data_IF_691357560840
#
_entry.id   IF_691357560840
#
_cell.length_a   1.000
_cell.length_b   1.000
_cell.length_c   1.000
_cell.angle_alpha   90.00
_cell.angle_beta   90.00
_cell.angle_gamma   90.00
#
_symmetry.space_group_name_H-M   'P 1'
#
loop_
_entity.id
_entity.type
_entity.pdbx_description
1 polymer ?
#
# COMPACT_ATOMS: atom_id res chain seq x y z
N UNK A 1 8.51 -3.00 -36.19
CA UNK A 1 8.53 -4.21 -34.86
C UNK A 1 8.02 -3.39 -33.64
N UNK A 2 6.41 -3.36 -33.30
CA UNK A 2 5.87 -2.75 -32.48
C UNK A 2 6.73 -3.73 -31.28
N UNK A 3 7.18 -2.87 -29.82
CA UNK A 3 7.27 -3.40 -28.75
C UNK A 3 5.68 -3.32 -27.94
N UNK A 4 5.68 -4.17 -27.96
CA UNK A 4 4.39 -4.05 -26.47
C UNK A 4 5.16 -4.21 -25.08
N UNK A 5 4.81 -2.88 -24.69
CA UNK A 5 5.19 -2.88 -23.69
C UNK A 5 4.29 -3.57 -22.34
N UNK A 6 4.76 -4.32 -21.52
CA UNK A 6 4.07 -5.11 -20.37
C UNK A 6 3.41 -4.02 -19.94
N UNK A 7 1.58 -4.61 -19.77
CA UNK A 7 0.71 -3.55 -18.80
C UNK A 7 1.05 -3.29 -17.54
N UNK A 8 1.02 -2.27 -17.23
CA UNK A 8 1.27 -1.89 -16.37
C UNK A 8 -0.28 -1.91 -14.92
N UNK A 9 -0.36 -3.06 -14.55
CA UNK A 9 -1.84 -3.03 -13.73
C UNK A 9 -1.24 -1.98 -12.52
N UNK A 10 -1.52 -1.13 -12.96
CA UNK A 10 -1.75 0.00 -11.61
C UNK A 10 -2.73 -0.36 -10.88
N UNK A 11 -3.03 -1.32 -10.28
CA UNK A 11 -4.00 -1.72 -9.37
C UNK A 11 -3.86 -0.74 -8.11
N UNK A 12 -5.03 -0.07 -7.99
CA UNK A 12 -5.13 0.73 -6.80
C UNK A 12 -6.07 -0.13 -5.79
N UNK A 13 -5.77 -1.28 -5.70
CA UNK A 13 -6.00 -2.13 -4.69
C UNK A 13 -4.86 -2.88 -3.85
N UNK A 14 -4.59 -1.75 -2.68
CA UNK A 14 -3.95 -2.16 -1.52
C UNK A 14 -4.14 -3.28 -0.65
N UNK A 15 -3.60 -4.47 -1.13
CA UNK A 15 -4.36 -5.80 -0.09
C UNK A 15 -3.66 -5.58 1.33
N UNK A 16 -4.28 -5.47 2.09
CA UNK A 16 -4.14 -5.23 3.99
C UNK A 16 -3.52 -6.08 4.51
N UNK A 17 -2.31 -6.00 4.06
CA UNK A 17 -1.18 -6.83 4.34
C UNK A 17 -0.45 -6.15 5.44
N UNK A 18 -0.69 -6.60 6.66
CA UNK A 18 0.07 -5.77 7.73
C UNK A 18 1.64 -6.09 8.03
N UNK A 19 2.51 -5.49 7.47
CA UNK A 19 3.77 -6.26 7.36
C UNK A 19 3.88 -5.06 8.35
N UNK A 20 4.41 -5.64 9.89
CA UNK A 20 5.25 -4.93 10.35
C UNK A 20 6.39 -4.90 9.99
N UNK A 21 7.07 -3.77 9.91
CA UNK A 21 8.37 -3.45 9.19
C UNK A 21 9.20 -2.96 10.41
N UNK A 22 10.20 -3.76 11.26
CA UNK A 22 10.96 -3.35 12.30
C UNK A 22 11.96 -2.50 12.13
N UNK A 23 11.80 -1.48 12.51
CA UNK A 23 13.06 -0.12 11.85
C UNK A 23 13.96 0.06 13.00
N UNK A 24 14.67 -1.41 13.56
CA UNK A 24 15.56 -1.34 14.53
C UNK A 24 17.19 -0.90 13.92
N UNK A 25 17.58 0.42 12.94
CA UNK A 25 18.72 0.54 12.41
C UNK A 25 19.36 1.49 13.31
N UNK A 26 20.24 1.41 14.20
CA UNK A 26 20.80 2.83 14.75
C UNK A 26 21.61 3.98 13.61
N UNK A 27 21.21 5.01 13.96
CA UNK A 27 21.00 6.16 13.54
C UNK A 27 22.61 6.97 14.10
N UNK A 28 23.63 7.22 13.23
CA UNK A 28 25.01 7.94 13.77
C UNK A 28 24.54 9.12 14.02
N UNK A 29 24.43 9.65 15.75
CA UNK A 29 24.57 11.24 15.97
C UNK A 29 25.22 12.15 15.16
N UNK A 30 23.92 13.35 14.41
CA UNK A 30 25.49 13.99 13.88
C UNK A 30 26.33 15.26 14.95
N UNK A 31 27.68 15.70 14.08
CA UNK A 31 28.38 16.22 14.60
C UNK A 31 27.36 17.79 14.75
N UNK A 32 28.07 19.16 15.54
CA UNK A 32 27.66 20.23 15.51
C UNK A 32 28.70 20.48 14.34
N UNK A 33 27.86 21.66 13.88
CA UNK A 33 28.88 22.70 12.65
C UNK A 33 29.99 23.50 12.97
N UNK A 34 30.94 23.59 12.85
CA UNK A 34 31.76 24.68 13.10
C UNK A 34 32.03 26.10 12.52
N UNK A 35 31.17 27.03 13.33
CA UNK A 35 31.67 28.50 13.04
C UNK A 35 32.98 28.70 12.07
N UNK A 36 32.50 29.42 10.77
CA UNK A 36 33.66 29.93 9.86
C UNK A 36 33.32 31.21 9.36
N UNK A 37 33.51 32.35 9.98
CA UNK A 37 33.68 33.51 10.57
C UNK A 37 34.20 34.03 9.54
N UNK A 38 33.76 34.87 8.27
CA UNK A 38 34.50 35.69 7.33
C UNK A 38 33.14 36.51 6.84
N UNK A 39 33.61 37.97 7.06
CA UNK A 39 33.42 39.65 6.90
C UNK A 39 33.43 39.87 5.80
N UNK A 40 32.65 40.33 4.57
CA UNK A 40 32.86 40.79 3.31
C UNK A 40 31.35 41.23 2.94
N UNK A 41 31.40 42.62 3.11
CA UNK A 41 30.27 43.45 2.91
C UNK A 41 30.17 44.16 1.10
N UNK A 42 29.64 43.61 0.36
CA UNK A 42 29.73 44.29 -1.21
C UNK A 42 28.40 45.47 -1.12
N UNK A 43 29.19 46.91 -1.27
CA UNK A 43 28.99 48.13 -1.54
C UNK A 43 27.85 47.90 -2.42
N UNK A 44 26.67 49.24 -1.63
CA UNK A 44 25.64 49.53 -2.91
C UNK A 44 25.38 50.41 -3.87
N UNK A 45 25.72 49.94 -4.99
CA UNK A 45 25.67 51.16 -6.58
C UNK A 45 24.80 51.42 -6.98
N UNK A 46 24.14 52.47 -7.20
CA UNK A 46 23.02 53.43 -7.20
C UNK A 46 22.65 53.22 -8.96
N UNK A 47 21.71 53.11 -9.31
CA UNK A 47 20.70 52.98 -10.53
C UNK A 47 21.02 53.68 -11.59
N UNK A 48 21.23 53.30 -12.72
CA UNK A 48 21.27 53.84 -13.72
C UNK A 48 19.90 53.98 -15.15
N UNK A 49 19.56 54.60 -15.75
CA UNK A 49 18.77 55.71 -16.29
C UNK A 49 18.22 54.67 -16.96
N UNK A 50 17.03 55.09 -17.15
CA UNK A 50 16.10 54.58 -18.08
C UNK A 50 15.92 54.75 -19.66
N UNK A 51 16.07 53.71 -20.38
CA UNK A 51 15.78 54.26 -22.12
C UNK A 51 14.46 54.21 -22.40
N UNK A 52 14.50 55.47 -23.37
CA UNK A 52 13.17 56.02 -23.70
C UNK A 52 11.81 55.25 -24.69
N UNK A 53 10.94 55.70 -24.65
CA UNK A 53 9.78 54.46 -25.01
C UNK A 53 9.76 55.04 -26.42
N UNK A 54 9.54 54.47 -27.50
CA UNK A 54 9.31 54.83 -28.85
C UNK A 54 7.41 54.58 -29.10
N UNK A 55 7.52 55.60 -30.00
CA UNK A 55 5.96 55.92 -30.34
C UNK A 55 5.32 54.89 -31.10
N UNK A 56 3.66 55.57 -30.87
CA UNK A 56 2.83 55.01 -31.39
C UNK A 56 2.60 53.79 -32.97
N UNK A 57 2.71 52.74 -32.88
CA UNK A 57 1.75 52.32 -34.43
C UNK A 57 0.68 52.15 -34.49
N UNK A 58 -0.38 52.10 -35.63
CA UNK A 58 -1.44 52.82 -35.74
C UNK A 58 -2.42 51.31 -35.48
N UNK A 59 -3.92 51.68 -35.12
CA UNK A 59 -4.51 50.33 -34.40
C UNK A 59 -4.54 49.17 -35.99
N UNK A 60 -5.08 48.20 -35.64
CA UNK A 60 -5.46 47.67 -36.42
C UNK A 60 -7.21 47.69 -36.49
N UNK A 61 -7.67 47.61 -37.37
CA UNK A 61 -9.23 47.38 -37.80
C UNK A 61 -10.15 46.23 -36.61
N UNK A 62 -10.94 46.55 -36.40
CA UNK A 62 -11.88 45.79 -35.60
C UNK A 62 -12.56 44.46 -36.75
N UNK A 63 -12.12 43.40 -36.37
CA UNK A 63 -12.56 42.08 -37.51
C UNK A 63 -14.04 41.81 -36.44
N UNK A 64 -15.00 41.78 -37.08
CA UNK A 64 -16.35 41.35 -36.74
C UNK A 64 -16.22 40.51 -35.28
N UNK A 65 -16.88 40.57 -34.40
CA UNK A 65 -17.26 39.92 -33.84
C UNK A 65 -17.47 38.21 -33.72
N UNK A 66 -17.39 37.27 -32.92
CA UNK A 66 -17.64 35.80 -33.41
C UNK A 66 -18.95 36.31 -32.84
N UNK A 67 -19.81 35.01 -34.07
CA UNK A 67 -21.10 35.35 -33.94
C UNK A 67 -21.29 34.34 -32.12
N UNK A 68 -22.54 34.92 -31.57
CA UNK A 68 -22.76 34.16 -30.20
C UNK A 68 -23.17 32.73 -30.28
N UNK A 69 -22.62 31.94 -29.19
CA UNK A 69 -22.62 30.82 -29.02
C UNK A 69 -24.16 30.54 -29.26
N UNK A 70 -24.77 29.03 -29.92
CA UNK A 70 -25.57 28.78 -30.29
C UNK A 70 -26.48 28.69 -28.33
N UNK A 71 -27.79 29.19 -28.26
CA UNK A 71 -28.45 28.91 -27.52
C UNK A 71 -28.81 27.61 -26.93
N UNK A 72 -27.75 27.16 -26.38
CA UNK A 72 -28.36 25.95 -25.69
C UNK A 72 -29.20 25.98 -24.89
N UNK A 73 -30.57 25.00 -25.59
CA UNK A 73 -32.02 25.07 -24.73
C UNK A 73 -31.92 24.12 -23.50
N UNK A 74 -32.41 24.96 -22.76
CA UNK A 74 -32.68 25.04 -21.25
C UNK A 74 -33.62 23.68 -20.97
N UNK A 75 -34.21 22.59 -21.58
CA UNK A 75 -34.82 21.95 -21.36
C UNK A 75 -34.78 20.39 -22.03
N UNK A 76 -33.86 20.35 -22.16
CA UNK A 76 -33.00 18.81 -22.47
C UNK A 76 -31.82 18.57 -21.05
N UNK A 77 -32.82 18.45 -19.98
CA UNK A 77 -32.57 18.30 -18.82
C UNK A 77 -31.54 16.90 -18.56
N UNK A 78 -30.41 16.76 -19.40
CA UNK A 78 -29.35 15.75 -19.64
C UNK A 78 -29.01 15.84 -18.00
N UNK A 79 -29.06 14.88 -17.01
CA UNK A 79 -28.68 14.17 -15.48
C UNK A 79 -27.26 13.70 -15.92
N UNK A 80 -26.27 15.22 -16.05
CA UNK A 80 -24.75 15.16 -15.81
C UNK A 80 -24.39 14.01 -14.89
N UNK A 81 -24.83 13.96 -13.17
CA UNK A 81 -24.20 13.24 -12.68
C UNK A 81 -25.71 12.78 -11.33
N UNK A 82 -26.06 11.54 -11.31
CA UNK A 82 -26.96 11.22 -10.31
C UNK A 82 -26.39 10.74 -8.41
N UNK A 83 -26.97 11.43 -7.61
CA UNK A 83 -26.48 11.17 -6.22
C UNK A 83 -27.24 10.51 -5.61
N UNK A 84 -26.26 9.25 -4.86
CA UNK A 84 -27.18 7.90 -4.89
C UNK A 84 -26.86 8.10 -3.25
N UNK A 85 -26.39 8.19 -2.47
CA UNK A 85 -26.18 8.34 -1.11
C UNK A 85 -25.81 9.74 -0.54
N UNK A 86 -26.22 10.31 0.47
CA UNK A 86 -25.44 11.64 1.05
C UNK A 86 -24.84 11.57 2.98
N UNK A 87 -23.76 11.33 2.67
CA UNK A 87 -22.96 10.61 4.12
C UNK A 87 -22.66 12.50 5.00
N UNK A 88 -23.37 12.97 5.97
CA UNK A 88 -23.08 14.12 6.42
C UNK A 88 -23.43 15.47 5.32
N UNK A 89 -22.27 15.99 5.31
CA UNK A 89 -21.60 17.15 4.18
C UNK A 89 -21.27 16.73 2.95
N UNK A 90 -21.12 15.26 2.35
CA UNK A 90 -20.63 14.61 1.11
C UNK A 90 -21.57 14.04 0.60
N UNK A 91 -21.32 13.94 -0.68
CA UNK A 91 -22.56 13.03 -1.62
C UNK A 91 -21.70 11.80 -1.89
N UNK A 92 -22.52 10.42 -2.16
CA UNK A 92 -21.70 9.95 -2.93
C UNK A 92 -22.36 9.73 -4.30
N UNK A 93 -21.85 9.86 -5.78
CA UNK A 93 -22.50 9.64 -6.57
C UNK A 93 -22.57 8.63 -7.76
N UNK A 94 -23.52 8.62 -8.63
CA UNK A 94 -23.51 7.33 -8.99
C UNK A 94 -22.41 6.68 -9.69
N UNK A 95 -20.99 7.53 -10.35
CA UNK A 95 -20.18 7.27 -11.08
C UNK A 95 -19.27 6.54 -10.28
N UNK A 96 -19.28 7.22 -8.69
CA UNK A 96 -18.26 6.53 -7.66
C UNK A 96 -18.60 5.38 -7.58
N UNK A 97 -19.82 4.89 -7.62
CA UNK A 97 -20.36 3.48 -7.21
C UNK A 97 -20.36 2.53 -8.22
N UNK A 98 -20.28 2.99 -9.37
CA UNK A 98 -20.15 2.12 -10.53
C UNK A 98 -18.98 1.79 -10.52
N UNK A 99 -17.76 3.06 -10.69
CA UNK A 99 -16.75 2.83 -10.25
C UNK A 99 -15.92 1.99 -9.28
N UNK A 100 -16.73 1.71 -7.84
CA UNK A 100 -16.36 1.16 -6.69
C UNK A 100 -16.60 -0.43 -7.14
N UNK A 101 -17.85 -0.52 -7.46
CA UNK A 101 -18.53 -2.13 -8.30
C UNK A 101 -17.41 -2.29 -9.37
N UNK A 102 -17.14 -1.81 -10.12
CA UNK A 102 -15.99 -2.35 -11.12
C UNK A 102 -14.61 -2.89 -10.22
N UNK A 103 -14.27 -2.04 -9.75
CA UNK A 103 -12.67 -2.08 -8.80
C UNK A 103 -13.20 -3.43 -7.97
N UNK A 104 -14.57 -3.49 -7.21
CA UNK A 104 -14.65 -4.72 -6.46
C UNK A 104 -14.67 -6.02 -7.38
N UNK A 105 -15.35 -6.03 -8.97
CA UNK A 105 -14.81 -7.38 -9.47
C UNK A 105 -13.60 -7.31 -9.90
N UNK A 106 -12.70 -6.23 -10.39
CA UNK A 106 -11.25 -6.49 -10.81
C UNK A 106 -10.49 -7.07 -9.54
N UNK A 107 -10.59 -6.84 -7.98
CA UNK A 107 -10.34 -7.23 -6.90
C UNK A 107 -10.51 -8.89 -6.83
N UNK A 108 -11.75 -9.10 -7.05
CA UNK A 108 -12.50 -10.88 -6.79
C UNK A 108 -11.44 -11.76 -8.08
N UNK A 109 -11.68 -10.54 -8.91
CA UNK A 109 -10.69 -11.75 -10.70
C UNK A 109 -9.16 -11.69 -9.99
N UNK A 110 -8.45 -10.87 -9.43
CA UNK A 110 -7.27 -11.03 -8.73
C UNK A 110 -6.59 -11.91 -8.00
N UNK A 111 -8.37 -11.79 -7.12
CA UNK A 111 -7.49 -13.03 -5.73
C UNK A 111 -7.77 -14.30 -5.94
N UNK A 112 -8.89 -14.38 -7.32
CA UNK A 112 -9.11 -15.73 -7.85
C UNK A 112 -8.27 -16.71 -8.70
N UNK A 113 -7.01 -15.38 -9.64
CA UNK A 113 -5.73 -15.97 -10.11
C UNK A 113 -5.87 -17.19 -10.92
N UNK A 114 -6.95 -17.45 -11.16
CA UNK A 114 -6.88 -19.22 -11.74
C UNK A 114 -7.20 -20.22 -10.87
N UNK A 115 -7.16 -19.68 -9.57
CA UNK A 115 -7.70 -21.07 -8.65
C UNK A 115 -9.39 -21.27 -8.09
N UNK A 116 -9.92 -20.47 -8.78
CA UNK A 116 -11.52 -20.28 -8.42
C UNK A 116 -12.21 -21.01 -9.99
N UNK A 117 -13.09 -21.61 -9.70
CA UNK A 117 -14.00 -22.31 -10.72
C UNK A 117 -14.75 -20.87 -11.11
N UNK A 118 -15.37 -21.03 -12.75
CA UNK A 118 -16.14 -19.67 -12.88
C UNK A 118 -17.28 -19.35 -12.05
N UNK A 119 -17.73 -20.46 -11.64
CA UNK A 119 -18.94 -20.24 -10.44
C UNK A 119 -18.72 -19.67 -9.34
N UNK A 120 -17.22 -19.99 -8.49
CA UNK A 120 -17.08 -19.21 -7.23
C UNK A 120 -16.67 -17.75 -7.71
N UNK A 121 -16.08 -17.27 -8.85
CA UNK A 121 -15.55 -16.17 -9.03
C UNK A 121 -16.61 -15.13 -9.27
N UNK A 122 -18.02 -15.78 -9.99
CA UNK A 122 -19.06 -15.08 -10.19
C UNK A 122 -19.50 -14.51 -8.74
N UNK A 123 -19.50 -15.24 -7.68
CA UNK A 123 -20.16 -15.49 -6.26
C UNK A 123 -19.36 -14.56 -5.93
N UNK A 124 -17.56 -14.74 -5.77
CA UNK A 124 -17.39 -13.26 -5.47
C UNK A 124 -17.40 -11.99 -5.73
N UNK A 125 -17.45 -12.19 -7.40
CA UNK A 125 -17.63 -10.77 -7.98
C UNK A 125 -18.96 -10.58 -7.09
N UNK A 126 -20.17 -10.91 -7.24
CA UNK A 126 -21.38 -10.65 -6.73
C UNK A 126 -21.34 -9.78 -5.20
N UNK A 127 -21.06 -10.87 -4.30
CA UNK A 127 -20.57 -10.48 -2.84
C UNK A 127 -19.70 -9.18 -2.67
N UNK A 128 -18.88 -9.01 -3.50
CA UNK A 128 -18.07 -7.72 -3.51
C UNK A 128 -18.75 -6.73 -4.08
N UNK A 129 -19.63 -6.40 -5.13
CA UNK A 129 -20.24 -5.66 -5.62
C UNK A 129 -21.64 -5.33 -4.81
N UNK A 130 -22.00 -6.24 -3.87
CA UNK A 130 -22.82 -6.08 -3.12
C UNK A 130 -22.54 -4.98 -1.58
N UNK A 131 -21.34 -4.95 -1.69
CA UNK A 131 -20.97 -4.20 -0.24
C UNK A 131 -20.30 -2.93 -0.83
N UNK A 132 -20.19 -2.90 -2.08
CA UNK A 132 -19.28 -1.80 -2.68
C UNK A 132 -20.29 -0.09 -2.23
N UNK A 133 -21.04 -0.34 -2.09
CA UNK A 133 -21.92 1.04 -1.24
C UNK A 133 -21.96 1.42 0.19
N UNK A 134 -21.83 -0.07 0.69
CA UNK A 134 -21.23 0.14 2.13
C UNK A 134 -20.16 0.85 2.29
N UNK A 135 -18.94 0.15 1.38
CA UNK A 135 -17.75 -0.06 1.80
C UNK A 135 -17.52 1.65 1.45
N UNK A 136 -18.01 2.56 0.15
CA UNK A 136 -18.18 4.00 0.42
C UNK A 136 -18.37 4.91 1.06
N UNK A 137 -19.42 4.26 2.12
CA UNK A 137 -19.98 5.14 3.01
C UNK A 137 -19.11 4.87 4.26
N UNK A 138 -18.42 4.25 4.44
CA UNK A 138 -18.09 3.78 5.65
C UNK A 138 -15.99 3.96 5.29
N UNK A 139 -16.06 4.32 4.03
CA UNK A 139 -14.82 5.42 3.98
C UNK A 139 -15.24 6.46 3.99
N UNK A 140 -15.97 6.98 3.48
CA UNK A 140 -16.81 8.56 3.66
C UNK A 140 -16.46 8.96 5.27
N UNK A 141 -17.31 8.10 5.88
CA UNK A 141 -17.19 8.42 7.71
C UNK A 141 -15.70 8.22 8.09
N UNK A 142 -14.74 7.36 7.20
CA UNK A 142 -13.52 7.20 8.10
C UNK A 142 -12.59 8.65 7.93
N UNK A 143 -13.17 9.09 6.56
CA UNK A 143 -12.16 10.24 5.96
C UNK A 143 -12.20 11.12 6.92
N UNK A 144 -13.85 11.51 6.66
CA UNK A 144 -14.61 12.46 7.62
C UNK A 144 -14.03 12.86 9.30
N UNK A 145 -13.82 11.40 9.82
CA UNK A 145 -13.45 11.49 11.07
C UNK A 145 -12.05 11.91 11.24
N UNK A 146 -11.27 11.20 10.01
CA UNK A 146 -9.64 11.36 10.44
C UNK A 146 -9.43 13.17 9.78
N UNK A 147 -10.34 13.89 9.18
CA UNK A 147 -10.27 15.53 8.78
C UNK A 147 -10.97 16.24 10.16
N UNK A 148 -11.63 15.59 11.10
CA UNK A 148 -12.05 15.78 12.42
C UNK A 148 -11.09 16.24 13.01
N UNK A 149 -10.52 14.96 13.35
CA UNK A 149 -8.93 15.03 14.40
C UNK A 149 -7.86 15.62 13.59
N UNK A 150 -7.89 16.25 12.74
CA UNK A 150 -7.28 17.32 12.33
C UNK A 150 -5.58 16.50 12.09
N UNK A 151 -5.86 15.16 11.18
CA UNK A 151 -4.90 14.34 10.66
C UNK A 151 -3.98 14.72 9.84
N UNK A 152 -3.09 15.16 9.83
CA UNK A 152 -1.98 15.72 8.30
C UNK A 152 -1.52 14.01 7.59
N UNK A 153 -1.78 14.13 6.68
CA UNK A 153 -1.11 12.78 5.59
C UNK A 153 -0.19 13.58 4.53
N UNK A 154 -0.17 15.08 3.98
CA UNK A 154 0.57 15.12 3.18
C UNK A 154 2.00 14.65 3.05
N UNK A 155 2.88 14.17 3.97
CA UNK A 155 4.44 14.12 3.75
C UNK A 155 4.30 12.46 3.75
N UNK A 156 3.32 11.97 4.35
CA UNK A 156 3.25 10.57 3.62
C UNK A 156 2.30 10.05 2.13
N UNK A 157 2.02 10.88 1.64
CA UNK A 157 1.36 11.07 0.71
C UNK A 157 2.65 11.17 -0.48
N UNK A 158 3.37 12.09 -0.07
CA UNK A 158 4.37 12.58 -0.74
C UNK A 158 5.24 11.19 -1.18
N UNK A 159 5.47 10.51 0.12
CA UNK A 159 6.35 9.40 0.23
C UNK A 159 5.73 8.23 -0.32
N UNK A 160 4.41 8.19 -0.59
CA UNK A 160 3.88 6.65 -1.17
C UNK A 160 3.53 7.35 -2.44
N UNK A 161 3.69 8.32 -3.08
CA UNK A 161 3.98 8.81 -4.53
C UNK A 161 5.52 8.58 -4.95
N UNK A 162 5.91 8.94 -4.40
CA UNK A 162 7.67 8.53 -4.49
C UNK A 162 7.84 6.73 -4.67
N UNK A 163 7.83 6.24 -3.80
CA UNK A 163 7.77 4.80 -3.93
C UNK A 163 6.97 4.11 -5.17
N UNK A 164 5.80 4.74 -5.59
CA UNK A 164 5.02 4.10 -6.20
C UNK A 164 5.77 4.66 -7.43
N UNK A 165 6.04 5.63 -7.88
CA UNK A 165 7.51 6.40 -9.15
C UNK A 165 8.60 5.12 -9.19
N UNK A 166 9.26 4.57 -8.16
CA UNK A 166 10.10 4.09 -7.70
C UNK A 166 9.77 2.81 -8.48
N UNK A 167 9.16 1.97 -7.93
CA UNK A 167 8.59 0.52 -7.98
C UNK A 167 8.59 0.18 -9.80
N UNK A 168 7.85 1.71 -10.23
CA UNK A 168 7.62 2.07 -11.78
C UNK A 168 8.90 1.78 -12.46
N UNK A 169 9.86 2.18 -12.04
CA UNK A 169 11.34 2.52 -12.67
C UNK A 169 10.85 3.77 -13.29
N UNK A 170 10.21 5.12 -12.71
CA UNK A 170 10.16 6.42 -13.80
C UNK A 170 10.70 7.61 -12.85
N UNK A 171 11.50 7.98 -13.74
CA UNK A 171 12.92 8.93 -13.65
C UNK A 171 11.83 10.46 -12.47
N UNK A 172 10.83 11.00 -12.89
CA UNK A 172 10.17 11.88 -12.03
C UNK A 172 9.09 11.87 -11.97
N UNK A 173 8.56 12.59 -10.92
CA UNK A 173 7.34 12.73 -10.47
C UNK A 173 6.20 13.14 -11.63
N UNK A 174 6.50 14.08 -12.79
CA UNK A 174 6.22 14.35 -13.92
C UNK A 174 5.65 12.88 -14.95
N UNK A 175 6.98 12.11 -15.16
CA UNK A 175 6.56 11.00 -15.58
C UNK A 175 5.64 9.78 -14.75
N UNK A 176 5.24 9.85 -13.73
CA UNK A 176 4.20 9.07 -12.58
C UNK A 176 2.79 10.14 -13.05
N UNK A 177 2.73 11.56 -12.89
CA UNK A 177 1.19 12.02 -13.51
C UNK A 177 1.15 11.38 -14.92
N UNK A 178 2.43 11.67 -15.71
CA UNK A 178 2.13 11.31 -17.45
C UNK A 178 1.54 9.96 -17.60
N UNK A 179 2.24 8.95 -16.58
CA UNK A 179 1.80 7.62 -16.81
C UNK A 179 0.19 7.07 -16.05
N UNK A 180 -0.17 7.83 -15.18
CA UNK A 180 -1.25 8.15 -14.80
C UNK A 180 -2.11 8.58 -15.37
N UNK A 181 -2.15 9.67 -16.31
CA UNK A 181 -3.05 10.18 -17.60
C UNK A 181 -2.93 9.14 -18.56
N UNK A 182 -2.15 8.76 -18.56
CA UNK A 182 -2.11 7.53 -20.25
C UNK A 182 -3.14 6.31 -19.84
N UNK A 183 -3.58 6.10 -18.43
CA UNK A 183 -4.40 5.03 -18.29
C UNK A 183 -6.23 6.02 -17.72
N UNK A 184 -6.20 7.15 -18.41
CA UNK A 184 -7.64 7.67 -17.90
C UNK A 184 -7.79 8.14 -16.92
N UNK A 185 -6.60 8.57 -15.79
CA UNK A 185 -7.04 8.81 -14.50
C UNK A 185 -6.85 10.18 -13.97
N UNK A 186 -7.94 11.14 -13.62
CA UNK A 186 -6.91 12.20 -13.41
C UNK A 186 -6.07 12.34 -11.95
N UNK A 187 -5.36 12.93 -12.35
CA UNK A 187 -4.29 13.24 -11.44
C UNK A 187 -4.38 13.68 -9.94
N UNK A 188 -5.13 14.64 -9.77
CA UNK A 188 -5.80 15.03 -8.91
C UNK A 188 -6.56 14.08 -7.70
N UNK A 189 -7.33 13.50 -8.47
CA UNK A 189 -7.96 12.07 -8.18
C UNK A 189 -7.03 10.96 -7.39
N UNK A 190 -6.15 10.47 -8.62
CA UNK A 190 -5.28 9.61 -7.81
C UNK A 190 -4.76 10.11 -6.81
N UNK A 191 -4.02 11.37 -6.39
CA UNK A 191 -3.73 11.92 -5.56
C UNK A 191 -4.15 12.05 -3.90
N UNK A 192 -6.19 12.05 -4.48
CA UNK A 192 -6.90 12.38 -3.61
C UNK A 192 -7.40 10.78 -2.91
N UNK A 193 -7.36 9.58 -3.99
CA UNK A 193 -7.14 8.41 -3.37
C UNK A 193 -5.96 8.00 -2.66
N UNK A 194 -4.65 8.47 -2.83
CA UNK A 194 -4.09 7.88 -1.89
C UNK A 194 -3.90 8.37 -0.53
N UNK A 195 -4.45 9.76 -0.68
CA UNK A 195 -4.71 10.27 0.55
C UNK A 195 -5.84 9.98 1.65
N UNK A 196 -6.96 9.60 1.02
CA UNK A 196 -7.92 9.24 1.76
C UNK A 196 -7.75 7.84 2.06
N UNK A 197 -6.60 7.28 1.24
CA UNK A 197 -6.41 5.75 1.67
C UNK A 197 -5.67 5.90 3.04
N UNK A 198 -4.50 6.79 3.26
CA UNK A 198 -3.48 7.08 4.00
C UNK A 198 -4.21 7.62 5.31
N UNK A 199 -5.12 8.38 5.07
CA UNK A 199 -6.26 8.89 6.68
C UNK A 199 -6.63 8.07 6.72
N UNK A 200 -7.23 7.28 6.52
CA UNK A 200 -8.40 6.27 6.54
C UNK A 200 -7.67 5.15 7.53
N UNK A 201 -6.65 4.81 7.05
CA UNK A 201 -5.69 4.01 7.42
C UNK A 201 -5.05 4.15 9.28
N UNK A 202 -4.53 5.33 9.25
CA UNK A 202 -4.20 6.58 9.93
C UNK A 202 -5.67 6.14 11.57
N UNK A 203 -6.82 6.79 10.71
CA UNK A 203 -8.01 6.70 11.70
C UNK A 203 -8.21 5.54 12.26
N UNK A 204 -8.27 4.35 11.57
CA UNK A 204 -7.97 3.11 12.15
C UNK A 204 -6.99 2.75 12.86
N UNK A 205 -5.90 2.68 12.45
CA UNK A 205 -4.95 2.53 13.61
C UNK A 205 -5.20 3.39 14.95
N UNK A 206 -5.22 4.56 14.70
CA UNK A 206 -5.61 5.37 15.94
C UNK A 206 -6.82 4.83 16.95
N UNK A 207 -8.01 4.83 16.25
CA UNK A 207 -9.40 4.80 17.13
C UNK A 207 -9.86 3.16 17.54
N UNK A 208 -8.85 2.55 16.36
CA UNK A 208 -9.26 1.20 16.52
C UNK A 208 -8.33 0.27 17.26
N UNK A 209 -7.01 0.26 16.44
CA UNK A 209 -5.71 -0.54 16.58
C UNK A 209 -5.37 -0.19 18.16
N UNK A 210 -5.16 0.93 18.32
CA UNK A 210 -3.98 1.50 19.65
C UNK A 210 -4.75 1.22 20.92
N UNK A 211 -6.07 0.50 20.76
CA UNK A 211 -6.85 -0.16 21.56
C UNK A 211 -6.60 -2.13 21.76
N UNK A 212 -6.26 -2.43 20.95
CA UNK A 212 -6.03 -3.79 20.79
C UNK A 212 -4.80 -4.02 21.50
N UNK A 213 -4.94 -5.45 22.76
CA UNK A 213 -4.03 -5.00 23.45
C UNK A 213 -4.13 -6.67 23.40
N UNK A 214 -3.01 -7.42 23.04
CA UNK A 214 -2.82 -8.80 23.18
C UNK A 214 -1.71 -9.47 24.33
N UNK A 215 -2.08 -9.67 25.49
CA UNK A 215 -1.74 -9.98 26.46
C UNK A 215 -0.75 -11.65 26.41
N UNK A 216 0.66 -11.48 26.93
CA UNK A 216 1.55 -12.56 26.85
C UNK A 216 0.84 -13.86 27.20
N UNK A 217 0.21 -13.52 28.15
CA UNK A 217 -0.73 -15.62 28.73
C UNK A 217 -1.55 -15.78 27.51
N UNK A 218 -2.18 -14.69 26.80
CA UNK A 218 -2.88 -14.85 25.70
C UNK A 218 -2.44 -15.97 24.74
N UNK A 219 -1.32 -15.47 24.21
CA UNK A 219 0.25 -15.87 23.30
C UNK A 219 0.58 -17.12 23.67
N UNK A 220 0.92 -17.39 24.89
CA UNK A 220 1.31 -18.43 25.71
C UNK A 220 0.25 -19.75 25.24
N UNK A 221 -1.44 -19.34 25.73
CA UNK A 221 -2.52 -20.07 25.51
C UNK A 221 -2.43 -20.65 23.96
N UNK A 222 -2.72 -19.40 23.37
CA UNK A 222 -2.81 -19.96 22.10
C UNK A 222 -1.56 -20.98 20.78
N UNK A 223 -0.59 -20.10 21.50
CA UNK A 223 0.71 -21.43 21.10
C UNK A 223 0.33 -22.97 21.63
N UNK A 224 0.08 -23.08 23.41
CA UNK A 224 -0.28 -24.25 23.79
C UNK A 224 -1.63 -24.99 22.92
N UNK A 225 -2.58 -24.35 22.64
CA UNK A 225 -3.31 -25.10 22.15
C UNK A 225 -3.42 -25.27 20.47
N UNK A 226 -2.57 -24.80 19.69
CA UNK A 226 -1.98 -24.28 18.66
C UNK A 226 -1.05 -24.93 17.75
N UNK A 227 -0.27 -26.00 18.99
CA UNK A 227 1.07 -26.41 18.35
C UNK A 227 1.17 -27.23 17.41
N UNK A 228 0.57 -27.85 16.26
CA UNK A 228 0.40 -28.01 15.82
C UNK A 228 1.00 -27.21 14.41
N UNK A 229 0.15 -26.39 14.32
CA UNK A 229 0.30 -24.98 13.43
C UNK A 229 1.40 -24.52 13.21
N UNK A 230 2.37 -24.64 14.47
CA UNK A 230 4.13 -24.35 14.56
C UNK A 230 5.09 -25.38 14.58
N UNK A 231 4.49 -26.40 13.76
CA UNK A 231 5.29 -27.77 13.23
C UNK A 231 5.85 -26.88 11.60
N UNK A 232 7.28 -26.77 11.93
CA UNK A 232 7.56 -26.95 10.10
C UNK A 232 8.71 -27.57 9.54
N UNK A 233 8.28 -28.03 8.69
CA UNK A 233 9.02 -28.69 7.92
C UNK A 233 10.72 -28.31 7.70
N UNK A 234 11.48 -29.40 7.75
CA UNK A 234 13.03 -28.46 7.59
C UNK A 234 13.05 -27.72 6.56
N UNK A 235 14.21 -26.44 6.30
CA UNK A 235 14.23 -25.89 5.08
C UNK A 235 15.02 -25.27 5.25
N UNK A 236 15.85 -24.90 4.13
CA UNK A 236 17.07 -24.17 4.28
C UNK A 236 17.28 -23.15 3.08
N UNK A 237 17.50 -21.66 3.07
CA UNK A 237 18.11 -20.96 2.60
C UNK A 237 18.75 -20.59 2.39
N UNK A 238 19.33 -20.65 0.49
CA UNK A 238 20.52 -20.99 -0.65
C UNK A 238 20.94 -19.67 -1.53
N UNK A 239 22.31 -19.45 -1.65
CA UNK A 239 22.63 -19.04 -2.33
C UNK A 239 23.38 -19.66 -3.82
N UNK A 240 23.76 -19.31 -4.62
CA UNK A 240 24.22 -20.17 -5.86
C UNK A 240 25.21 -18.92 -6.14
N UNK A 241 26.31 -19.68 -6.99
CA UNK A 241 27.03 -19.23 -8.02
C UNK A 241 26.85 -20.56 -8.91
N UNK A 242 26.59 -20.04 -10.57
CA UNK A 242 26.24 -20.50 -11.45
C UNK A 242 27.23 -20.24 -12.36
N UNK A 243 27.82 -21.50 -12.88
CA UNK A 243 28.57 -20.99 -14.68
C UNK A 243 28.13 -22.18 -15.45
N UNK A 244 27.77 -21.11 -16.48
CA UNK A 244 27.11 -21.67 -18.07
C UNK A 244 27.84 -22.35 -18.72
N UNK A 245 28.08 -23.61 -18.80
CA UNK A 245 29.16 -24.17 -20.26
C UNK A 245 27.74 -23.97 -21.17
N UNK A 246 26.65 -24.18 -21.65
CA UNK A 246 25.86 -24.38 -22.74
C UNK A 246 26.43 -23.53 -24.15
N UNK A 247 26.36 -24.19 -25.27
CA UNK A 247 27.20 -24.58 -26.10
C UNK A 247 28.56 -23.78 -26.45
N UNK A 248 29.64 -24.38 -25.05
CA UNK A 248 31.07 -24.36 -24.64
C UNK A 248 31.62 -25.55 -25.58
N UNK A 249 33.18 -25.36 -26.64
CA UNK A 249 33.57 -26.27 -26.49
C UNK A 249 33.93 -27.08 -24.91
N UNK A 250 34.53 -28.52 -25.71
CA UNK A 250 34.73 -29.31 -24.48
C UNK A 250 36.55 -28.46 -23.67
N UNK A 251 37.29 -27.48 -24.22
CA UNK A 251 38.49 -27.18 -24.11
C UNK A 251 37.92 -25.59 -22.87
N UNK A 252 36.47 -25.25 -23.78
CA UNK A 252 36.34 -23.92 -22.77
C UNK A 252 35.42 -24.22 -21.41
N UNK A 253 34.89 -25.36 -21.42
CA UNK A 253 34.20 -26.13 -20.51
C UNK A 253 35.54 -26.72 -19.39
N UNK A 254 36.65 -26.75 -19.28
CA UNK A 254 37.78 -27.21 -18.80
C UNK A 254 37.88 -26.10 -17.97
N UNK A 255 38.49 -24.81 -18.83
CA UNK A 255 38.56 -23.52 -18.37
C UNK A 255 37.70 -23.01 -17.20
N UNK A 256 36.38 -23.07 -17.57
CA UNK A 256 35.21 -22.84 -17.20
C UNK A 256 35.13 -23.66 -15.46
N UNK A 257 35.58 -25.02 -15.33
CA UNK A 257 35.78 -25.52 -14.24
C UNK A 257 36.76 -24.78 -13.58
N UNK A 258 38.23 -24.43 -14.15
CA UNK A 258 39.13 -24.35 -13.15
C UNK A 258 38.30 -23.03 -12.84
N UNK A 259 37.66 -21.76 -13.40
CA UNK A 259 37.12 -20.95 -13.00
C UNK A 259 35.97 -20.94 -11.33
N UNK A 260 35.38 -22.36 -11.44
CA UNK A 260 34.46 -22.51 -10.63
C UNK A 260 35.48 -23.14 -9.69
N UNK A 261 36.54 -23.84 -9.90
CA UNK A 261 37.34 -24.36 -8.69
C UNK A 261 38.19 -23.16 -7.87
N UNK A 262 38.34 -22.29 -8.90
CA UNK A 262 39.20 -21.03 -7.92
C UNK A 262 38.47 -20.55 -7.27
N UNK A 263 36.93 -20.19 -7.86
CA UNK A 263 36.30 -19.35 -7.03
C UNK A 263 35.40 -19.60 -5.69
N UNK A 264 35.63 -21.18 -5.86
CA UNK A 264 34.83 -21.98 -4.22
C UNK A 264 36.30 -22.18 -3.56
N UNK A 265 37.81 -22.12 -4.17
CA UNK A 265 38.65 -22.22 -3.59
C UNK A 265 38.99 -20.39 -2.41
N UNK A 266 38.64 -19.25 -2.98
CA UNK A 266 38.65 -17.87 -2.68
C UNK A 266 37.58 -17.82 -1.19
N UNK A 267 36.48 -18.82 -1.77
CA UNK A 267 35.28 -18.45 -1.00
C UNK A 267 35.51 -19.09 0.49
N UNK A 268 36.25 -20.56 0.25
CA UNK A 268 37.29 -21.07 1.37
C UNK A 268 38.30 -20.51 2.31
N UNK A 269 38.49 -19.30 1.66
CA UNK A 269 39.22 -18.88 1.90
C UNK A 269 39.28 -17.51 2.55
N UNK A 270 37.85 -17.36 2.60
CA UNK A 270 37.33 -16.51 3.44
C UNK A 270 36.70 -14.86 2.78
N UNK A 271 36.53 -15.57 1.46
CA UNK A 271 35.99 -14.30 0.76
C UNK A 271 34.29 -14.18 0.46
N UNK A 272 33.97 -12.87 0.28
CA UNK A 272 32.18 -13.22 1.08
C UNK A 272 31.69 -13.97 -0.50
N UNK A 273 30.48 -14.88 -0.45
CA UNK A 273 30.26 -15.27 -1.15
C UNK A 273 28.48 -14.55 -2.21
N UNK A 274 28.55 -13.79 -1.18
CA UNK A 274 27.70 -12.20 -2.66
C UNK A 274 28.31 -11.83 -3.38
N UNK A 275 29.63 -11.22 -3.19
CA UNK A 275 30.41 -10.76 -4.43
C UNK A 275 30.85 -11.34 -4.79
N UNK A 276 31.27 -12.42 -4.41
CA UNK A 276 31.71 -13.79 -5.56
C UNK A 276 30.38 -14.31 -6.44
N UNK A 277 29.29 -14.20 -5.98
CA UNK A 277 28.15 -14.69 -6.75
C UNK A 277 27.92 -13.35 -7.99
N UNK A 278 28.45 -11.80 -7.66
CA UNK A 278 28.08 -10.71 -8.64
C UNK A 278 29.37 -10.79 -9.71
N UNK A 279 30.06 -10.95 -8.98
CA UNK A 279 31.29 -11.20 -10.18
C UNK A 279 31.49 -12.38 -11.09
N UNK A 280 31.54 -13.27 -10.34
CA UNK A 280 31.59 -14.98 -11.26
C UNK A 280 30.61 -15.83 -11.80
N UNK A 281 29.12 -15.22 -11.17
CA UNK A 281 27.94 -16.06 -11.63
C UNK A 281 27.09 -15.60 -12.63
N UNK A 282 26.69 -16.50 -13.50
CA UNK A 282 26.33 -16.44 -14.94
C UNK A 282 24.72 -16.53 -14.92
N UNK A 283 24.20 -16.27 -13.53
CA UNK A 283 22.99 -17.08 -13.00
C UNK A 283 21.88 -16.19 -13.41
N UNK A 284 20.74 -15.74 -13.24
CA UNK A 284 19.81 -14.57 -12.91
C UNK A 284 19.82 -13.90 -11.65
N UNK A 285 19.94 -14.55 -10.46
CA UNK A 285 20.17 -14.10 -9.15
C UNK A 285 21.68 -13.73 -8.98
N UNK A 286 22.65 -13.48 -10.09
CA UNK A 286 24.64 -12.80 -9.69
C UNK A 286 24.25 -11.55 -9.11
N UNK A 287 23.38 -10.71 -9.35
CA UNK A 287 23.29 -9.32 -9.25
C UNK A 287 22.56 -9.13 -7.48
N UNK A 288 21.61 -9.93 -7.20
CA UNK A 288 21.38 -10.02 -5.78
C UNK A 288 22.38 -10.75 -4.89
N UNK A 289 23.52 -10.94 -5.45
CA UNK A 289 24.46 -12.22 -4.49
C UNK A 289 24.03 -13.51 -4.48
N UNK A 290 23.14 -13.94 -6.02
CA UNK A 290 23.27 -15.87 -5.80
C UNK A 290 21.70 -16.12 -4.62
N UNK A 291 21.02 -14.95 -4.11
CA UNK A 291 20.26 -15.77 -3.08
C UNK A 291 18.98 -16.16 -4.00
N UNK A 292 18.84 -17.50 -3.91
CA UNK A 292 17.76 -18.32 -4.36
C UNK A 292 16.54 -18.38 -3.69
N UNK A 293 16.64 -18.49 -2.46
CA UNK A 293 15.07 -18.18 -1.54
C UNK A 293 15.35 -19.27 -0.20
N UNK A 294 14.26 -19.61 0.28
CA UNK A 294 14.23 -20.95 1.36
C UNK A 294 13.42 -21.82 0.65
N UNK A 295 14.05 -23.05 0.48
CA UNK A 295 13.74 -24.64 0.33
C UNK A 295 13.42 -25.57 1.01
N UNK A 296 11.84 -26.16 0.74
CA UNK A 296 11.39 -26.85 1.76
C UNK A 296 12.17 -28.66 1.36
N UNK A 297 12.38 -29.97 1.90
CA UNK A 297 12.50 -31.31 1.93
C UNK A 297 11.13 -31.41 0.20
N UNK A 298 11.67 -31.68 -0.87
CA UNK A 298 11.26 -32.30 -1.87
C UNK A 298 10.69 -30.70 -2.92
N UNK A 299 11.61 -30.01 -2.57
CA UNK A 299 11.33 -28.95 -3.99
C UNK A 299 12.81 -28.40 -4.76
N UNK A 300 13.33 -29.13 -4.20
CA UNK A 300 14.81 -29.09 -4.86
C UNK A 300 15.10 -30.56 -5.54
N UNK A 301 15.69 -30.73 -6.52
CA UNK A 301 16.83 -32.14 -6.98
C UNK A 301 16.87 -32.52 -5.78
N UNK A 302 16.99 -34.13 -6.03
CA UNK A 302 17.37 -35.12 -4.98
C UNK A 302 18.82 -34.97 -4.49
N UNK A 303 19.67 -35.05 -5.82
CA UNK A 303 21.14 -34.69 -5.46
C UNK A 303 21.32 -33.48 -5.10
N UNK A 304 20.86 -32.44 -5.30
CA UNK A 304 20.81 -31.09 -4.69
C UNK A 304 20.62 -31.41 -2.65
N UNK A 305 19.45 -31.99 -2.86
CA UNK A 305 18.78 -32.07 -1.54
C UNK A 305 19.13 -32.90 -0.38
N UNK A 306 20.06 -33.97 -0.99
CA UNK A 306 21.19 -35.36 -0.22
C UNK A 306 22.00 -33.91 0.72
N UNK A 307 22.67 -33.43 -0.66
CA UNK A 307 24.23 -32.35 -0.02
C UNK A 307 23.19 -31.31 0.87
N UNK A 308 22.16 -29.97 0.68
CA UNK A 308 21.96 -28.81 1.41
C UNK A 308 21.28 -29.55 2.89
N UNK A 309 20.59 -30.04 2.33
CA UNK A 309 19.97 -30.55 3.94
C UNK A 309 21.09 -31.40 4.99
N UNK A 310 22.47 -31.47 4.53
CA UNK A 310 23.27 -32.00 5.36
C UNK A 310 23.99 -30.95 6.14
N UNK A 311 24.03 -29.69 5.67
CA UNK A 311 24.78 -28.73 5.74
C UNK A 311 24.12 -27.66 6.49
N UNK A 312 25.29 -27.36 7.49
CA UNK A 312 24.92 -26.10 8.50
C UNK A 312 24.65 -24.46 7.99
N UNK A 313 24.55 -23.65 8.87
CA UNK A 313 24.33 -22.46 8.45
C UNK A 313 26.12 -22.12 8.02
N UNK A 314 26.21 -21.42 6.52
CA UNK A 314 27.21 -20.87 6.09
C UNK A 314 28.02 -21.78 5.11
N UNK A 315 28.02 -23.04 5.63
CA UNK A 315 28.34 -24.26 4.61
C UNK A 315 28.40 -23.80 3.02
N UNK A 316 30.03 -24.77 2.32
CA UNK A 316 29.32 -24.21 0.89
C UNK A 316 29.68 -25.40 0.29
N UNK A 317 28.94 -26.12 -0.88
CA UNK A 317 29.22 -27.33 -1.54
C UNK A 317 30.56 -26.65 -2.21
N UNK A 318 30.86 -28.18 -2.26
CA UNK A 318 31.96 -28.46 -3.53
C UNK A 318 31.40 -28.03 -5.25
N UNK A 319 32.19 -27.59 -5.92
CA UNK A 319 31.65 -26.98 -7.48
C UNK A 319 30.74 -28.74 -7.95
N UNK A 320 29.57 -28.32 -8.27
CA UNK A 320 28.73 -29.34 -8.54
C UNK A 320 28.36 -29.35 -10.41
N UNK A 321 28.25 -30.69 -10.79
CA UNK A 321 28.54 -30.74 -12.62
C UNK A 321 26.89 -30.80 -12.43
N UNK A 322 26.33 -29.50 -13.47
CA UNK A 322 25.08 -30.00 -13.28
C UNK A 322 24.99 -30.14 -14.83
N UNK A 323 24.00 -30.26 -15.56
CA UNK A 323 23.33 -30.05 -17.27
C UNK A 323 23.63 -28.66 -17.78
N UNK A 324 23.49 -27.60 -16.81
CA UNK A 324 23.74 -26.45 -17.37
C UNK A 324 24.89 -25.76 -17.13
N UNK A 325 26.06 -26.32 -16.41
CA UNK A 325 27.01 -26.26 -16.01
C UNK A 325 27.49 -25.99 -14.87
N UNK A 326 28.37 -25.74 -14.34
CA UNK A 326 29.24 -25.37 -12.50
C UNK A 326 28.04 -24.72 -11.58
N UNK A 327 27.71 -25.70 -10.37
CA UNK A 327 26.79 -25.05 -9.75
C UNK A 327 27.98 -24.78 -7.98
N UNK A 328 27.84 -23.69 -7.71
CA UNK A 328 28.66 -23.77 -6.13
C UNK A 328 27.12 -22.85 -5.46
N UNK A 329 26.52 -23.70 -4.10
CA UNK A 329 25.73 -23.55 -3.49
C UNK A 329 26.38 -22.97 -1.41
N UNK A 330 25.63 -22.24 -1.11
CA UNK A 330 25.76 -21.96 0.08
C UNK A 330 24.55 -21.54 0.64
N UNK A 331 24.22 -22.91 2.27
CA UNK A 331 23.41 -22.73 3.51
C UNK A 331 23.66 -21.50 3.77
N UNK A 332 22.23 -20.15 3.71
CA UNK A 332 22.54 -19.48 4.62
C UNK A 332 22.13 -19.63 6.17
N UNK A 333 21.00 -20.45 6.04
CA UNK A 333 20.38 -20.49 7.13
C UNK A 333 19.89 -21.93 7.15
N UNK A 334 19.79 -22.72 8.22
CA UNK A 334 19.27 -23.83 7.85
C UNK A 334 18.52 -24.06 8.98
N UNK A 335 16.90 -24.01 9.01
CA UNK A 335 15.77 -24.21 9.49
C UNK A 335 15.06 -25.64 10.21
N UNK A 336 15.59 -26.48 11.37
CA UNK A 336 15.78 -27.80 11.77
C UNK A 336 14.27 -28.33 11.72
N UNK A 337 13.33 -29.45 11.34
CA UNK A 337 12.36 -29.71 11.16
C UNK A 337 11.68 -29.52 12.66
N UNK A 338 10.57 -29.58 13.17
CA UNK A 338 9.78 -29.91 14.18
C UNK A 338 9.06 -28.16 14.28
N UNK A 339 8.44 -28.50 15.58
CA UNK A 339 7.97 -27.74 16.46
C UNK A 339 8.55 -26.23 17.12
N UNK A 340 8.62 -24.92 16.27
CA UNK A 340 9.13 -23.85 16.45
C UNK A 340 8.71 -23.48 18.00
N UNK A 341 9.68 -23.00 18.63
CA UNK A 341 9.38 -22.83 20.21
C UNK A 341 8.51 -21.25 20.48
N UNK A 342 8.12 -21.05 21.21
CA UNK A 342 7.19 -19.86 21.77
C UNK A 342 7.59 -18.29 20.95
N UNK A 343 9.11 -18.40 21.62
CA UNK A 343 9.94 -17.08 21.23
C UNK A 343 10.03 -16.73 19.92
N UNK A 344 10.58 -18.12 19.31
CA UNK A 344 10.22 -18.17 17.51
C UNK A 344 9.16 -17.53 16.45
N UNK A 345 8.16 -17.80 17.18
CA UNK A 345 6.56 -17.91 16.56
C UNK A 345 6.13 -16.68 17.31
N UNK A 346 6.69 -16.31 18.27
CA UNK A 346 5.23 -14.72 19.02
C UNK A 346 4.92 -13.35 18.21
N UNK A 347 5.42 -13.34 17.48
CA UNK A 347 5.10 -11.74 16.60
C UNK A 347 4.39 -12.74 16.14
N UNK A 348 4.12 -14.19 15.11
CA UNK A 348 3.16 -14.19 14.05
C UNK A 348 2.39 -14.42 15.23
N UNK A 349 2.20 -15.05 15.97
CA UNK A 349 0.79 -15.43 16.87
C UNK A 349 0.44 -13.89 17.35
N UNK A 350 1.32 -12.76 17.56
CA UNK A 350 0.72 -11.41 17.95
C UNK A 350 -0.42 -11.21 16.98
N UNK A 351 0.91 -11.28 15.91
CA UNK A 351 0.09 -10.80 14.54
C UNK A 351 -1.27 -11.02 14.30
N UNK A 352 -1.31 -12.58 14.15
CA UNK A 352 -2.60 -13.20 14.19
C UNK A 352 -4.23 -13.41 15.18
N UNK A 353 -3.55 -13.02 16.08
CA UNK A 353 -4.61 -13.09 17.53
C UNK A 353 -5.08 -11.15 17.12
N UNK A 354 -3.98 -10.35 16.71
CA UNK A 354 -4.53 -8.80 16.30
C UNK A 354 -5.12 -8.70 15.28
N UNK A 355 -5.08 -9.71 14.46
CA UNK A 355 -6.00 -9.52 12.90
C UNK A 355 -7.38 -9.96 13.64
N UNK A 356 -7.59 -10.79 14.19
CA UNK A 356 -8.94 -11.90 14.54
C UNK A 356 -9.43 -10.65 15.08
N UNK A 357 -8.71 -9.93 16.45
CA UNK A 357 -9.40 -8.56 17.07
C UNK A 357 -9.71 -7.66 16.17
N UNK A 358 -9.15 -7.32 15.25
CA UNK A 358 -9.49 -6.57 14.00
C UNK A 358 -10.40 -5.89 13.55
N UNK A 359 -10.51 -7.06 13.01
CA UNK A 359 -12.35 -6.81 12.28
C UNK A 359 -13.46 -6.81 12.46
N UNK A 360 -13.61 -6.95 13.81
CA UNK A 360 -14.69 -7.05 14.67
C UNK A 360 -14.74 -5.55 15.34
N UNK A 361 -13.77 -5.09 16.15
CA UNK A 361 -13.28 -3.93 16.41
C UNK A 361 -13.60 -3.06 15.85
N UNK A 362 -13.23 -2.76 14.42
CA UNK A 362 -13.35 -2.33 13.02
C UNK A 362 -15.11 -1.85 12.99
N UNK A 363 -15.76 -2.98 13.03
CA UNK A 363 -17.10 -3.41 12.65
C UNK A 363 -18.13 -2.41 13.77
N UNK A 364 -17.63 -2.56 14.40
CA UNK A 364 -18.30 -1.98 15.61
C UNK A 364 -18.09 -0.18 16.05
N UNK A 365 -16.63 -0.18 15.71
CA UNK A 365 -16.53 1.46 15.60
C UNK A 365 -17.05 1.98 14.00
N UNK A 366 -17.12 1.10 12.71
CA UNK A 366 -17.60 2.04 12.17
C UNK A 366 -19.22 1.98 12.20
N UNK A 367 -19.98 0.80 12.88
CA UNK A 367 -21.26 1.25 12.96
C UNK A 367 -21.70 2.19 13.95
N UNK A 368 -20.98 2.45 15.14
CA UNK A 368 -20.71 3.90 15.74
C UNK A 368 -20.43 4.98 15.15
N UNK A 369 -19.79 5.17 14.14
CA UNK A 369 -19.84 6.21 13.20
C UNK A 369 -21.13 6.66 12.43
N UNK A 370 -21.39 5.16 11.75
CA UNK A 370 -22.74 5.65 11.32
C UNK A 370 -23.84 5.63 11.95
N UNK A 371 -23.90 5.24 13.26
CA UNK A 371 -25.30 6.18 14.52
C UNK A 371 -25.03 7.64 14.95
N UNK A 372 -24.23 8.07 14.46
CA UNK A 372 -23.50 9.35 14.58
C UNK A 372 -23.43 10.51 13.59
N UNK A 373 -23.82 9.82 12.60
CA UNK A 373 -23.90 10.57 11.19
C UNK A 373 -24.65 10.19 10.67
N UNK A 374 -25.26 11.32 10.23
CA UNK A 374 -26.48 11.60 8.56
C UNK A 374 -26.49 11.06 7.60
N UNK A 375 -26.93 9.26 7.46
CA UNK A 375 -26.70 9.18 6.10
C UNK A 375 -27.94 8.47 5.12
N UNK A 376 -28.11 8.87 4.12
CA UNK A 376 -29.33 8.91 3.21
C UNK A 376 -29.12 8.43 2.14
N UNK A 377 -29.64 7.27 1.55
CA UNK A 377 -29.68 6.35 0.34
C UNK A 377 -30.75 6.62 -0.64
N UNK A 378 -30.55 6.78 -1.85
CA UNK A 378 -31.47 7.04 -2.74
C UNK A 378 -32.21 5.74 -2.89
N UNK A 379 -33.87 5.95 -2.84
CA UNK A 379 -34.49 4.29 -3.40
C UNK A 379 -34.16 3.57 -4.81
N UNK A 380 -34.05 2.70 -4.68
CA UNK A 380 -33.14 1.61 -5.22
C UNK A 380 -31.86 1.21 -5.32
N UNK A 381 -31.25 1.79 -4.50
CA UNK A 381 -30.06 1.44 -3.62
C UNK A 381 -30.04 1.15 -2.48
N UNK A 382 -29.18 0.15 -2.02
CA UNK A 382 -29.19 -0.67 -0.86
C UNK A 382 -27.62 -0.73 -0.21
N UNK A 383 -27.89 -0.31 1.25
CA UNK A 383 -26.60 -0.07 2.17
C UNK A 383 -26.91 -1.64 2.63
N UNK A 384 -26.18 -2.72 2.65
CA UNK A 384 -26.27 -4.18 3.75
C UNK A 384 -25.80 -4.02 4.59
N UNK A 385 -24.96 -2.97 5.11
CA UNK A 385 -24.88 -2.53 6.62
C UNK A 385 -25.40 -2.06 8.02
N UNK A 386 -26.56 -1.59 6.95
CA UNK A 386 -27.80 -1.13 8.10
C UNK A 386 -28.91 -2.33 7.90
N UNK A 387 -28.50 -3.17 9.06
CA UNK A 387 -29.17 -4.33 8.91
C UNK A 387 -30.99 -4.22 8.82
N UNK A 388 -31.66 -4.45 7.46
CA UNK A 388 -32.62 -4.56 7.10
C UNK A 388 -33.79 -3.29 7.33
N UNK A 389 -34.16 -2.25 5.86
CA UNK A 389 -35.87 -1.46 6.42
C UNK A 389 -35.10 -0.22 6.44
N UNK A 390 -34.39 0.18 6.04
CA UNK A 390 -34.19 2.08 5.82
C UNK A 390 -35.51 2.47 5.36
N UNK A 391 -36.58 2.42 5.46
CA UNK A 391 -37.69 3.10 5.09
C UNK A 391 -37.40 4.43 5.05
N UNK A 392 -36.73 5.50 3.66
CA UNK A 392 -36.49 6.43 3.94
C UNK A 392 -38.00 7.51 4.28
N UNK A 393 -38.06 7.54 5.68
CA UNK A 393 -39.17 8.32 5.94
C UNK A 393 -38.48 10.00 5.49
N UNK A 394 -39.10 10.36 3.80
CA UNK A 394 -38.83 11.56 3.43
C UNK A 394 -39.42 12.24 4.63
N UNK A 395 -38.23 13.28 5.41
CA UNK A 395 -38.95 14.11 6.09
C UNK A 395 -38.48 14.90 5.45
N UNK A 396 -39.94 15.11 4.60
CA UNK A 396 -39.93 16.80 4.37
C UNK A 396 -39.67 17.59 5.18
N UNK A 397 -38.96 18.75 5.18
CA UNK A 397 -38.87 19.95 6.17
C UNK A 397 -39.71 20.70 5.51
N UNK A 398 -40.48 20.38 6.42
CA UNK A 398 -41.77 21.51 6.21
C UNK A 398 -41.19 22.67 7.52
N UNK A 399 -41.78 24.07 6.49
CA UNK A 399 -40.76 25.00 7.84
C UNK A 399 -40.82 24.88 9.13
N UNK A 400 -41.93 24.46 9.62
CA UNK A 400 -42.65 24.13 11.12
C UNK A 400 -41.68 23.54 12.25
N UNK A 401 -40.93 22.17 11.39
CA UNK A 401 -40.05 21.63 12.20
C UNK A 401 -38.98 22.54 12.15
N UNK A 402 -38.10 23.26 11.52
CA UNK A 402 -37.24 24.03 11.62
C UNK A 402 -37.37 24.83 13.02
N UNK A 403 -38.99 25.53 13.05
CA UNK A 403 -38.93 26.22 14.60
C UNK A 403 -39.05 25.72 15.79
N UNK A 404 -39.03 24.28 15.90
CA UNK A 404 -39.44 23.85 17.00
C UNK A 404 -37.60 23.43 17.36
N UNK A 405 -36.87 23.16 16.28
CA UNK A 405 -35.42 22.67 16.62
C UNK A 405 -34.86 23.82 17.58
N UNK A 406 -34.94 24.91 17.12
CA UNK A 406 -34.17 26.15 17.43
C UNK A 406 -34.82 26.40 19.16
N UNK A 407 -36.25 26.15 19.39
CA UNK A 407 -36.63 26.21 20.90
C UNK A 407 -36.51 25.10 21.87
N UNK A 408 -35.39 24.33 21.65
CA UNK A 408 -35.04 23.09 22.85
C UNK A 408 -33.64 22.92 22.99
N UNK A 409 -32.83 24.20 22.48
CA UNK A 409 -31.63 24.31 22.65
C UNK A 409 -31.08 25.69 23.58
N UNK A 410 -32.22 25.94 24.52
CA UNK A 410 -32.25 27.15 25.43
C UNK A 410 -31.98 26.40 26.96
N UNK A 411 -32.11 25.06 27.15
CA UNK A 411 -32.18 24.86 28.93
C UNK A 411 -31.22 24.10 29.53
N UNK A 412 -29.90 23.78 29.53
CA UNK A 412 -28.78 23.22 30.30
C UNK A 412 -27.86 24.37 30.22
N UNK A 413 -27.95 25.24 31.06
CA UNK A 413 -26.71 26.01 31.91
C UNK A 413 -27.45 26.18 33.55
N UNK A 414 -26.99 26.30 34.58
CA UNK A 414 -27.04 26.66 35.59
C UNK A 414 -28.00 25.60 36.81
N UNK A 415 -26.96 24.47 37.01
CA UNK A 415 -27.10 24.81 38.71
C UNK A 415 -25.65 23.70 39.60
N UNK A 416 -24.68 24.69 39.45
CA UNK A 416 -23.67 24.36 40.75
C UNK A 416 -24.23 24.88 42.26
N UNK A 417 -24.75 24.12 43.17
CA UNK A 417 -24.74 24.81 44.28
C UNK A 417 -23.11 24.19 44.86
N UNK A 418 -22.75 25.08 45.52
CA UNK A 418 -21.82 24.90 46.11
C UNK A 418 -21.99 24.71 47.46
N UNK A 419 -22.05 22.98 48.12
CA UNK A 419 -22.08 22.97 49.60
C UNK A 419 -20.59 23.41 50.49
N UNK A 420 -20.77 24.63 51.38
CA UNK A 420 -19.99 24.89 52.45
C UNK A 420 -20.72 24.03 53.79
N UNK A 421 -18.71 23.82 54.21
CA UNK A 421 -18.66 22.67 55.47
C UNK A 421 -18.84 23.79 56.63
N UNK A 422 -19.28 23.33 57.72
CA UNK A 422 -19.39 24.14 59.03
C UNK A 422 -19.85 22.84 60.25
N UNK A 423 -18.87 22.38 60.57
CA UNK A 423 -18.80 21.61 61.77
C UNK A 423 -17.88 20.44 61.97
#
# INVERSE_FOLDING_TARGET
>A
MRKVLPFLALCASLPFTLAAQDNSADAPKPKPPETQDKSGAPTLEKPGTAPAIPEKAPAPALKKAPAAPPKVDADSGRVVEEIIARVNNEIITRSEYEKARSAAADDARQDCQGHCTPEQLQIAIEDRQKNALRDLIDQSLLVQRGKDMGISVEPDVIKKLDQIRIQNNLSSMEDLEKAVSAQGLNWEDFKNNIRNSILTQRVISNEVGSHITIGHDEIEKYYNEHKPEFVRPEQVALRSIEINTDKKSPEEIAELKKKADTTLKRIKDGEDFAEMAKRFSDGTTAKQGGYLGIYKRGELSKELEDVVFKMKKNDVTDVMDTKQGFLILQVLEHYDEGEQSLPKVENEITDKLYSERMAPALREYVKTLREQSYVVIKPGFQDIAGGGNSEIQEVSATPEAAKKAKKGHKKYVLFGKRANSSS
#
